data_IF_087257908190
#
_entry.id   IF_087257908190
#
_cell.length_a   1.000
_cell.length_b   1.000
_cell.length_c   1.000
_cell.angle_alpha   90.00
_cell.angle_beta   90.00
_cell.angle_gamma   90.00
#
_symmetry.space_group_name_H-M   'P 1'
#
loop_
_entity.id
_entity.type
_entity.pdbx_description
1 polymer ?
#
# COMPACT_ATOMS: atom_id res chain seq x y z
N UNK A 1 -16.00 22.51 -9.36
CA UNK A 1 -14.85 21.27 -8.43
C UNK A 1 -13.79 20.97 -8.82
N UNK A 2 -13.09 20.48 -9.52
CA UNK A 2 -11.83 19.88 -9.48
C UNK A 2 -11.18 20.77 -10.73
N UNK A 3 -11.77 21.78 -12.04
CA UNK A 3 -11.03 22.20 -12.84
C UNK A 3 -10.41 23.82 -11.53
N UNK A 4 -11.18 23.97 -10.47
CA UNK A 4 -10.77 24.98 -10.15
C UNK A 4 -9.77 24.99 -8.86
N UNK A 5 -9.49 24.12 -8.18
CA UNK A 5 -8.28 23.52 -7.57
C UNK A 5 -7.37 23.05 -8.18
N UNK A 6 -7.04 22.60 -9.46
CA UNK A 6 -5.68 22.36 -9.99
C UNK A 6 -5.62 23.72 -10.64
N UNK A 7 -6.70 24.73 -11.12
CA UNK A 7 -6.13 25.96 -11.61
C UNK A 7 -5.42 26.75 -10.35
N UNK A 8 -5.59 26.67 -9.62
CA UNK A 8 -5.18 27.78 -8.38
C UNK A 8 -3.50 27.30 -7.95
N UNK A 9 -3.45 25.68 -8.33
CA UNK A 9 -2.04 25.74 -8.28
C UNK A 9 -1.57 25.69 -8.99
N UNK A 10 -1.59 25.99 -9.91
CA UNK A 10 -0.82 26.05 -11.81
C UNK A 10 -0.90 27.36 -12.43
N UNK A 11 -1.03 28.63 -11.57
CA UNK A 11 -0.66 29.76 -12.28
C UNK A 11 -1.85 30.31 -13.17
N UNK A 12 -2.72 29.72 -13.89
CA UNK A 12 -3.20 30.32 -14.94
C UNK A 12 -4.77 30.73 -14.72
N UNK A 13 -4.02 32.34 -14.45
CA UNK A 13 -4.89 33.25 -15.02
C UNK A 13 -4.85 34.46 -16.41
N UNK A 14 -5.56 33.43 -17.13
CA UNK A 14 -6.09 34.35 -18.32
C UNK A 14 -6.69 35.47 -18.04
N UNK A 15 -6.52 36.35 -17.93
CA UNK A 15 -7.33 37.95 -18.29
C UNK A 15 -6.97 38.40 -19.52
N UNK A 16 -8.16 38.77 -20.23
CA UNK A 16 -8.23 38.71 -21.30
C UNK A 16 -7.47 39.83 -22.44
N UNK A 17 -7.42 39.81 -23.31
CA UNK A 17 -6.55 40.56 -24.16
C UNK A 17 -6.62 42.04 -24.68
N UNK A 18 -5.65 42.63 -24.12
CA UNK A 18 -5.94 44.42 -24.62
C UNK A 18 -4.39 44.46 -24.91
N UNK A 19 -3.95 44.70 -26.02
CA UNK A 19 -2.85 45.49 -26.91
C UNK A 19 -1.35 45.66 -26.14
N UNK A 20 -0.52 45.06 -27.23
CA UNK A 20 1.29 45.01 -27.29
C UNK A 20 1.44 46.43 -27.80
N UNK A 21 2.43 46.85 -27.04
CA UNK A 21 3.49 47.90 -27.70
C UNK A 21 4.32 47.11 -26.80
N UNK A 22 5.84 46.84 -27.77
CA UNK A 22 6.78 46.59 -27.47
C UNK A 22 8.09 48.07 -26.98
N UNK A 23 8.32 47.74 -25.40
CA UNK A 23 9.92 48.77 -25.50
C UNK A 23 10.48 47.79 -24.69
N UNK A 24 11.92 47.84 -25.28
CA UNK A 24 13.67 47.53 -25.32
C UNK A 24 14.03 47.88 -24.03
N UNK A 25 14.55 46.93 -22.74
CA UNK A 25 15.89 48.16 -22.54
C UNK A 25 16.26 46.96 -21.39
N UNK A 26 17.57 46.81 -21.71
CA UNK A 26 18.16 46.28 -20.99
C UNK A 26 19.04 47.13 -19.20
N UNK A 27 18.51 46.64 -18.76
CA UNK A 27 20.03 46.96 -17.67
C UNK A 27 19.89 46.07 -16.43
N UNK A 28 20.85 45.75 -16.18
CA UNK A 28 21.73 44.75 -15.01
C UNK A 28 20.93 45.06 -13.61
N UNK A 29 20.44 43.81 -12.86
CA UNK A 29 20.20 43.69 -11.79
C UNK A 29 21.03 42.81 -11.55
N UNK A 30 22.08 42.75 -10.55
CA UNK A 30 22.87 41.42 -9.87
C UNK A 30 22.16 39.95 -9.51
N UNK A 31 22.44 38.81 -10.60
CA UNK A 31 22.64 37.87 -9.58
C UNK A 31 23.01 38.14 -8.24
N UNK A 32 22.07 38.24 -7.21
CA UNK A 32 22.53 37.91 -5.54
C UNK A 32 21.61 36.78 -4.91
N UNK A 33 21.24 35.94 -5.54
CA UNK A 33 20.23 34.54 -4.74
C UNK A 33 20.91 33.40 -4.44
N UNK A 34 22.49 33.63 -3.69
CA UNK A 34 22.85 32.62 -3.02
C UNK A 34 21.65 31.87 -2.10
N UNK A 35 20.89 30.97 -2.60
CA UNK A 35 19.62 29.84 -2.02
C UNK A 35 20.79 28.95 -1.27
N UNK A 36 21.52 29.58 0.43
CA UNK A 36 21.61 28.49 1.01
C UNK A 36 20.56 27.81 1.17
N UNK A 37 20.85 25.66 0.38
CA UNK A 37 19.85 24.73 0.74
C UNK A 37 20.25 24.80 2.39
N UNK A 38 19.30 25.16 2.90
CA UNK A 38 18.87 24.96 4.48
C UNK A 38 18.44 23.50 4.22
N UNK A 39 19.63 22.68 4.81
CA UNK A 39 19.14 20.93 5.04
C UNK A 39 18.13 21.55 6.20
N UNK A 40 17.00 20.43 5.97
CA UNK A 40 16.13 20.85 6.28
C UNK A 40 15.87 19.44 7.46
N UNK A 41 16.23 19.48 8.36
CA UNK A 41 16.69 18.31 9.70
C UNK A 41 14.88 18.06 10.35
N UNK A 42 14.69 16.81 10.28
CA UNK A 42 13.55 16.20 10.55
C UNK A 42 13.33 15.45 11.97
N UNK A 43 12.22 15.43 12.56
CA UNK A 43 11.81 14.48 13.78
C UNK A 43 12.39 13.08 13.24
N UNK A 44 12.41 12.17 13.95
CA UNK A 44 12.99 11.08 13.28
C UNK A 44 11.29 9.88 13.76
N UNK A 45 10.44 10.01 14.37
CA UNK A 45 9.39 9.42 14.43
C UNK A 45 8.52 10.17 13.65
N UNK A 46 8.08 11.23 13.73
CA UNK A 46 6.89 11.69 13.37
C UNK A 46 7.53 12.42 11.55
N UNK A 47 8.51 12.78 11.13
CA UNK A 47 9.00 13.35 10.17
C UNK A 47 8.83 14.72 9.93
N UNK A 48 8.26 15.49 10.97
CA UNK A 48 7.94 16.74 10.91
C UNK A 48 9.70 17.51 10.59
N UNK A 49 9.37 18.39 9.52
CA UNK A 49 10.86 19.61 10.56
C UNK A 49 10.63 20.19 11.60
N UNK A 50 12.60 20.08 11.89
CA UNK A 50 12.49 20.79 13.67
C UNK A 50 12.06 22.36 13.88
N UNK A 51 11.83 22.47 12.24
CA UNK A 51 11.86 24.20 12.26
C UNK A 51 10.68 24.79 12.99
N UNK A 52 9.23 23.94 13.07
CA UNK A 52 8.26 24.35 13.34
C UNK A 52 7.60 23.36 14.57
N UNK A 53 6.67 23.69 14.75
CA UNK A 53 6.01 22.86 15.99
C UNK A 53 4.95 22.02 15.26
N UNK A 54 4.70 20.31 15.81
CA UNK A 54 3.46 19.89 15.17
C UNK A 54 1.54 20.87 15.60
N UNK A 55 1.86 21.27 16.07
CA UNK A 55 0.47 21.84 16.94
C UNK A 55 0.47 23.26 15.45
N UNK A 56 1.72 23.83 15.26
CA UNK A 56 1.84 24.91 14.16
C UNK A 56 1.71 24.34 12.73
N UNK A 57 2.01 23.20 12.71
CA UNK A 57 1.48 22.96 11.66
C UNK A 57 -0.10 21.98 11.31
N UNK A 58 -0.53 21.41 12.60
CA UNK A 58 -1.87 21.08 12.03
C UNK A 58 -3.18 22.33 12.41
N UNK A 59 -2.59 23.35 13.19
CA UNK A 59 -3.23 24.71 13.44
C UNK A 59 -3.29 25.20 11.58
N UNK A 60 -2.03 25.51 10.52
CA UNK A 60 -1.98 25.67 9.45
C UNK A 60 -3.23 25.12 8.37
N UNK A 61 -2.73 23.71 8.28
CA UNK A 61 -3.79 22.96 7.68
C UNK A 61 -4.92 22.84 7.95
N UNK A 62 -5.24 23.65 8.98
CA UNK A 62 -6.82 23.14 9.43
C UNK A 62 -7.08 25.28 8.53
N UNK A 63 -6.63 26.29 9.06
CA UNK A 63 -7.16 27.39 8.45
C UNK A 63 -7.19 26.83 7.24
N UNK A 64 -6.04 26.57 6.27
CA UNK A 64 -6.53 26.72 4.81
C UNK A 64 -7.42 25.72 4.48
N UNK A 65 -7.89 24.62 5.07
CA UNK A 65 -8.51 23.16 5.02
C UNK A 65 -10.16 24.01 5.21
N UNK A 66 -10.26 24.63 6.92
CA UNK A 66 -11.65 25.31 6.62
C UNK A 66 -12.28 26.73 5.95
N UNK A 67 -10.96 27.41 5.43
CA UNK A 67 -11.09 28.38 5.01
C UNK A 67 -11.80 28.43 3.30
N UNK A 68 -11.25 26.99 2.82
CA UNK A 68 -11.87 26.53 1.63
C UNK A 68 -13.23 25.89 1.75
N UNK A 69 -13.14 25.28 3.15
CA UNK A 69 -14.74 24.39 3.54
C UNK A 69 -15.98 25.32 3.52
N UNK A 70 -15.67 26.46 3.81
CA UNK A 70 -16.42 27.81 3.51
C UNK A 70 -16.26 28.68 2.83
N UNK A 71 -15.72 28.24 1.48
CA UNK A 71 -16.15 29.18 0.69
C UNK A 71 -17.02 27.73 -0.37
N UNK A 72 -16.29 26.62 -0.42
CA UNK A 72 -16.82 25.65 -1.02
C UNK A 72 -18.98 25.70 -0.69
N UNK A 73 -18.93 25.62 0.65
CA UNK A 73 -20.11 25.95 1.77
C UNK A 73 -21.05 27.00 0.97
N UNK A 74 -20.32 28.16 0.92
CA UNK A 74 -20.56 29.30 0.56
C UNK A 74 -21.69 29.38 -1.20
N UNK A 75 -20.61 28.39 -1.33
CA UNK A 75 -20.95 28.42 -3.19
C UNK A 75 -22.50 27.49 -3.22
N UNK A 76 -22.66 27.05 -2.34
CA UNK A 76 -24.08 26.02 -2.43
C UNK A 76 -23.95 24.63 -2.51
N UNK A 77 -22.39 23.93 -2.04
CA UNK A 77 -21.89 22.30 -2.19
C UNK A 77 -22.07 21.77 -0.88
N UNK A 78 -23.08 20.65 -1.14
CA UNK A 78 -22.87 19.63 0.10
C UNK A 78 -21.65 18.92 0.51
N UNK A 79 -20.48 19.45 0.62
CA UNK A 79 -19.50 18.51 1.24
C UNK A 79 -20.35 17.84 2.40
N UNK A 80 -19.35 15.83 1.67
CA UNK A 80 -19.76 15.18 2.58
C UNK A 80 -18.43 14.91 3.48
N UNK A 81 -18.67 13.92 4.64
CA UNK A 81 -17.58 13.56 5.49
C UNK A 81 -15.95 13.45 4.97
N UNK A 82 -16.19 12.89 3.64
CA UNK A 82 -15.30 11.87 3.02
C UNK A 82 -14.45 12.78 2.30
N UNK A 83 -15.17 14.22 1.43
CA UNK A 83 -14.94 15.64 1.06
C UNK A 83 -14.33 16.19 1.53
N UNK A 84 -14.60 16.74 2.84
CA UNK A 84 -14.01 17.07 4.10
C UNK A 84 -12.43 16.53 4.36
N UNK A 85 -12.21 15.47 4.44
CA UNK A 85 -11.27 14.55 4.92
C UNK A 85 -10.15 14.65 3.69
N UNK A 86 -10.72 14.54 2.31
CA UNK A 86 -9.69 14.86 1.72
C UNK A 86 -9.25 16.20 1.28
N UNK A 87 -9.90 17.10 1.67
CA UNK A 87 -9.34 18.61 1.48
C UNK A 87 -8.57 18.84 2.13
N UNK A 88 -8.66 18.17 3.75
CA UNK A 88 -7.12 18.24 4.82
C UNK A 88 -6.29 17.94 4.84
N UNK A 89 -6.53 16.61 3.79
CA UNK A 89 -5.09 15.33 3.58
C UNK A 89 -4.80 16.45 2.50
N UNK A 90 -5.17 16.97 1.05
CA UNK A 90 -4.42 17.90 0.85
C UNK A 90 -3.81 19.19 0.75
N UNK A 91 -4.68 20.22 2.02
CA UNK A 91 -3.69 20.40 2.69
C UNK A 91 -2.63 20.52 3.34
N UNK A 92 -2.67 19.04 4.10
CA UNK A 92 -1.51 18.50 4.39
C UNK A 92 -0.67 18.58 4.20
N UNK A 93 -0.45 17.49 2.36
CA UNK A 93 0.62 17.71 1.62
C UNK A 93 1.31 19.10 1.05
N UNK A 94 0.31 19.92 1.33
CA UNK A 94 0.32 21.50 0.51
C UNK A 94 1.58 22.28 1.36
N UNK A 95 1.14 21.94 2.53
CA UNK A 95 1.70 22.62 3.89
C UNK A 95 3.17 21.89 4.27
N UNK A 96 3.24 21.29 4.08
CA UNK A 96 4.51 19.72 4.38
C UNK A 96 5.41 20.27 3.34
N UNK A 97 5.05 19.96 1.79
CA UNK A 97 5.94 20.96 0.41
C UNK A 97 6.45 21.90 0.87
N UNK A 98 5.45 22.65 1.29
CA UNK A 98 6.11 24.15 1.15
C UNK A 98 7.15 24.82 2.54
N UNK A 99 6.99 24.28 3.54
CA UNK A 99 7.82 24.45 4.77
C UNK A 99 8.77 23.47 4.81
N UNK A 100 9.18 22.30 4.40
CA UNK A 100 10.10 21.42 4.18
C UNK A 100 10.66 21.07 3.05
N UNK A 101 10.46 22.22 1.89
CA UNK A 101 10.88 21.82 0.48
C UNK A 101 11.08 20.21 0.14
N UNK A 102 10.32 19.85 0.26
CA UNK A 102 10.65 18.21 0.29
C UNK A 102 10.17 17.76 -0.94
N UNK A 103 10.99 16.51 -1.18
CA UNK A 103 11.00 15.81 -2.72
C UNK A 103 9.51 14.97 -2.25
N UNK A 104 9.35 13.83 -3.36
CA UNK A 104 8.60 12.65 -3.50
C UNK A 104 8.83 11.55 -2.19
N UNK A 105 9.91 11.75 -1.77
CA UNK A 105 10.28 10.53 -1.19
C UNK A 105 9.99 10.75 0.18
N UNK A 106 10.45 11.95 0.61
CA UNK A 106 10.31 12.25 1.95
C UNK A 106 8.71 12.63 2.04
N UNK A 107 7.97 13.16 1.19
CA UNK A 107 6.30 13.29 1.16
C UNK A 107 6.03 11.81 1.72
N UNK A 108 6.16 10.63 0.65
CA UNK A 108 5.39 9.78 1.06
C UNK A 108 6.25 9.17 2.81
N UNK A 109 7.31 9.14 3.55
CA UNK A 109 8.05 8.73 4.46
C UNK A 109 7.05 9.48 5.66
N UNK A 110 6.53 10.75 5.75
CA UNK A 110 5.83 11.55 6.36
C UNK A 110 4.32 10.93 6.26
N UNK A 111 3.53 10.60 5.19
CA UNK A 111 2.55 10.33 4.94
C UNK A 111 2.09 9.09 5.68
N UNK A 112 3.56 8.01 5.28
CA UNK A 112 3.12 7.17 6.68
C UNK A 112 3.36 7.19 7.76
N UNK A 113 4.34 7.95 8.25
CA UNK A 113 4.12 8.07 9.97
C UNK A 113 3.28 8.53 10.44
N UNK A 114 2.64 9.71 9.71
CA UNK A 114 0.99 9.66 9.88
C UNK A 114 0.06 9.61 9.79
N UNK A 115 -0.12 8.15 8.98
CA UNK A 115 -0.99 7.92 8.17
C UNK A 115 -2.13 7.24 9.21
N UNK A 116 -2.03 7.07 10.34
CA UNK A 116 -3.01 6.42 11.42
C UNK A 116 -3.96 8.14 12.13
N UNK A 117 -2.73 9.08 12.10
CA UNK A 117 -3.06 10.44 12.78
C UNK A 117 -3.92 10.86 11.91
N UNK A 118 -3.91 11.17 10.70
CA UNK A 118 -4.43 11.89 10.08
C UNK A 118 -5.54 11.34 8.97
N UNK A 119 -5.29 10.27 8.74
CA UNK A 119 -6.54 9.44 7.59
C UNK A 119 -7.32 8.10 8.07
N UNK A 120 -6.48 7.65 9.21
CA UNK A 120 -7.39 6.55 10.58
C UNK A 120 -7.01 5.30 10.15
N UNK A 121 -5.98 5.10 8.89
CA UNK A 121 -5.86 4.03 8.48
C UNK A 121 -3.90 3.92 8.68
N UNK A 122 -3.58 3.00 8.87
CA UNK A 122 -2.41 2.29 8.96
C UNK A 122 -1.67 2.44 7.57
N UNK A 123 -0.82 2.69 7.03
CA UNK A 123 -0.23 2.60 5.64
C UNK A 123 1.01 2.15 5.97
N UNK A 124 1.37 0.89 6.15
CA UNK A 124 2.74 -0.05 6.00
C UNK A 124 3.99 0.37 5.56
N UNK A 125 5.18 1.34 5.84
CA UNK A 125 6.16 1.57 4.87
C UNK A 125 7.50 0.88 5.45
N UNK A 126 8.29 1.34 4.79
CA UNK A 126 9.65 0.82 4.68
C UNK A 126 10.58 0.81 6.03
N UNK A 127 10.48 0.26 6.49
CA UNK A 127 11.52 -0.17 8.43
C UNK A 127 12.99 -0.76 7.92
N UNK A 128 13.74 0.18 8.12
CA UNK A 128 15.14 -0.05 8.43
C UNK A 128 15.15 -1.26 9.27
N UNK A 129 16.22 -1.66 8.86
CA UNK A 129 16.71 -2.93 10.39
C UNK A 129 17.37 -1.96 10.96
N UNK A 130 17.47 -2.05 12.52
CA UNK A 130 17.98 -1.54 13.10
C UNK A 130 19.16 -2.43 13.75
N UNK A 131 20.51 -2.61 13.69
CA UNK A 131 21.11 -3.44 13.89
C UNK A 131 21.72 -3.92 15.59
N UNK A 132 20.20 -3.54 16.61
CA UNK A 132 20.52 -4.27 17.53
C UNK A 132 18.85 -5.00 18.50
N UNK A 133 17.87 -4.65 17.36
CA UNK A 133 16.79 -5.23 18.15
C UNK A 133 17.05 -6.69 18.39
N UNK A 134 16.83 -7.27 20.08
CA UNK A 134 16.93 -8.51 19.82
C UNK A 134 15.60 -9.26 19.57
N UNK A 135 14.93 -8.99 18.68
CA UNK A 135 13.50 -10.02 18.39
C UNK A 135 14.14 -10.12 16.92
N UNK A 136 15.36 -9.41 16.21
CA UNK A 136 16.10 -9.79 14.68
C UNK A 136 17.35 -10.71 14.70
N UNK A 137 17.73 -11.44 16.27
CA UNK A 137 18.85 -12.12 16.26
C UNK A 137 18.73 -13.35 15.27
N UNK A 138 19.38 -13.76 14.89
CA UNK A 138 19.74 -15.42 14.19
C UNK A 138 18.72 -15.95 14.98
N UNK A 139 17.86 -16.95 14.51
CA UNK A 139 17.42 -18.77 14.99
C UNK A 139 18.14 -19.64 14.27
N UNK A 140 18.64 -20.74 14.81
CA UNK A 140 20.19 -21.58 14.16
C UNK A 140 20.48 -21.10 12.72
N UNK A 141 21.28 -19.47 13.29
CA UNK A 141 21.51 -18.90 11.99
C UNK A 141 20.82 -18.88 10.46
N UNK A 142 19.69 -18.66 11.05
CA UNK A 142 18.82 -18.16 9.98
C UNK A 142 18.32 -16.73 10.73
N UNK A 143 18.45 -15.87 9.06
CA UNK A 143 17.86 -14.60 9.94
C UNK A 143 16.30 -14.29 9.50
N UNK A 144 15.82 -12.88 9.77
CA UNK A 144 14.35 -12.80 9.53
C UNK A 144 14.21 -13.40 7.64
N UNK A 145 15.32 -12.49 7.23
CA UNK A 145 14.98 -12.31 5.64
C UNK A 145 15.16 -13.76 4.83
N UNK A 146 16.20 -14.91 5.32
CA UNK A 146 15.82 -16.10 4.93
C UNK A 146 14.94 -16.61 5.54
N UNK A 147 14.84 -16.71 6.63
CA UNK A 147 12.84 -17.34 7.25
C UNK A 147 11.99 -16.54 5.84
N UNK A 148 11.46 -15.69 5.96
CA UNK A 148 10.76 -14.84 4.61
C UNK A 148 11.34 -15.76 3.32
N UNK A 149 12.18 -15.94 2.82
CA UNK A 149 12.20 -16.46 1.82
C UNK A 149 12.33 -18.08 1.57
N UNK A 150 12.20 -18.78 2.82
CA UNK A 150 11.95 -20.39 3.09
C UNK A 150 10.30 -20.36 3.13
N UNK A 151 9.54 -19.01 3.76
CA UNK A 151 8.41 -18.95 3.69
C UNK A 151 7.57 -18.84 2.29
N UNK A 152 7.92 -18.10 1.85
CA UNK A 152 7.64 -17.57 0.16
C UNK A 152 8.00 -18.93 -0.47
N UNK A 153 8.77 -19.81 -0.59
CA UNK A 153 8.29 -21.22 -1.37
C UNK A 153 7.86 -21.86 -0.83
N UNK A 154 7.33 -22.33 0.57
CA UNK A 154 6.28 -23.02 1.11
C UNK A 154 5.17 -22.30 0.91
N UNK A 155 4.60 -21.26 0.44
CA UNK A 155 3.07 -20.13 0.27
C UNK A 155 3.57 -20.82 -1.01
N UNK A 156 4.27 -20.65 -1.70
CA UNK A 156 4.52 -20.63 -3.45
C UNK A 156 3.91 -22.30 -3.75
N UNK A 157 3.83 -22.96 -2.52
CA UNK A 157 3.04 -24.71 -2.90
C UNK A 157 4.44 -25.76 -2.93
N UNK A 158 5.22 -25.11 -2.65
CA UNK A 158 6.69 -25.71 -2.49
C UNK A 158 6.43 -26.66 -1.17
N UNK A 159 6.48 -28.03 -1.12
CA UNK A 159 6.96 -29.06 0.47
C UNK A 159 8.03 -28.54 1.16
N UNK A 160 7.74 -28.40 2.63
CA UNK A 160 8.55 -27.50 3.53
C UNK A 160 9.63 -29.12 3.47
N UNK A 161 9.43 -29.99 3.41
CA UNK A 161 10.50 -30.87 3.46
C UNK A 161 11.16 -30.69 2.61
N UNK A 162 11.39 -30.20 1.18
CA UNK A 162 12.21 -29.95 0.08
C UNK A 162 12.51 -28.60 0.38
N UNK A 163 11.98 -27.42 1.22
CA UNK A 163 12.55 -26.52 1.39
C UNK A 163 13.90 -26.79 2.41
N UNK A 164 13.72 -27.45 3.56
CA UNK A 164 14.83 -27.66 4.42
C UNK A 164 15.69 -28.98 3.54
N UNK A 165 15.43 -29.97 3.09
CA UNK A 165 16.54 -30.54 2.14
C UNK A 165 17.40 -29.50 1.08
N UNK A 166 16.94 -28.43 0.51
CA UNK A 166 17.71 -27.50 -0.08
C UNK A 166 18.17 -26.71 1.18
N UNK A 167 17.85 -26.36 1.76
CA UNK A 167 18.42 -25.45 3.03
C UNK A 167 19.68 -26.10 3.59
N UNK A 168 19.56 -27.60 3.20
CA UNK A 168 20.63 -28.22 4.42
C UNK A 168 19.71 -28.49 5.60
N UNK A 169 18.93 -28.42 6.31
CA UNK A 169 17.95 -28.98 7.32
C UNK A 169 17.45 -29.53 8.10
N UNK A 170 17.37 -29.91 9.06
CA UNK A 170 16.71 -31.29 9.59
C UNK A 170 15.46 -30.54 9.71
N UNK A 171 13.95 -31.73 9.37
CA UNK A 171 12.59 -30.60 9.64
C UNK A 171 12.39 -30.06 11.32
N UNK A 172 12.92 -30.61 12.13
CA UNK A 172 12.77 -29.89 13.34
C UNK A 172 13.45 -28.43 13.26
N UNK A 173 14.40 -28.36 12.61
CA UNK A 173 14.84 -26.74 12.46
C UNK A 173 13.31 -25.91 12.12
N UNK A 174 12.78 -26.49 11.39
CA UNK A 174 11.98 -25.50 10.32
C UNK A 174 10.46 -25.16 11.62
N UNK A 175 10.55 -26.50 12.39
CA UNK A 175 9.63 -26.50 13.59
C UNK A 175 9.94 -25.69 14.61
N UNK A 176 10.98 -25.29 14.57
CA UNK A 176 11.66 -24.22 15.68
C UNK A 176 11.56 -22.88 15.53
N UNK A 177 12.15 -22.78 13.94
CA UNK A 177 12.02 -21.59 12.93
C UNK A 177 10.31 -21.01 13.33
N UNK A 178 9.68 -21.82 12.42
CA UNK A 178 7.73 -21.52 12.93
C UNK A 178 7.20 -21.56 14.60
N UNK A 179 8.03 -21.79 15.41
CA UNK A 179 7.63 -21.36 16.49
C UNK A 179 7.96 -20.08 16.93
N UNK A 180 9.81 -19.66 16.98
CA UNK A 180 10.23 -18.83 17.33
C UNK A 180 9.68 -17.45 16.43
N UNK A 181 9.69 -17.62 15.51
CA UNK A 181 9.34 -16.32 14.51
C UNK A 181 8.04 -15.53 14.49
N UNK A 182 6.87 -16.23 14.75
CA UNK A 182 5.69 -16.18 14.79
C UNK A 182 5.51 -15.07 16.28
N UNK A 183 6.82 -16.13 17.62
CA UNK A 183 6.20 -15.71 18.79
C UNK A 183 7.01 -14.24 19.33
N UNK A 184 8.18 -13.73 17.98
CA UNK A 184 9.20 -12.82 18.38
C UNK A 184 7.98 -11.77 17.57
N UNK A 185 7.05 -11.88 16.50
CA UNK A 185 6.06 -11.23 15.84
C UNK A 185 4.95 -10.67 16.96
N UNK A 186 4.53 -11.65 17.56
CA UNK A 186 3.65 -11.48 18.28
C UNK A 186 4.57 -10.64 19.96
N UNK A 187 5.11 -10.96 19.92
CA UNK A 187 6.06 -10.43 21.53
C UNK A 187 6.72 -8.92 21.38
N UNK A 188 6.72 -8.99 19.84
CA UNK A 188 7.51 -7.47 19.23
C UNK A 188 6.51 -6.59 19.48
N UNK A 189 6.01 -5.62 20.22
CA UNK A 189 5.56 -4.59 20.31
C UNK A 189 5.73 -3.25 19.62
N UNK A 190 7.35 -3.47 18.86
CA UNK A 190 7.21 -2.05 18.01
C UNK A 190 6.77 -2.52 16.18
N UNK A 191 6.12 -3.67 16.48
CA UNK A 191 5.96 -4.18 15.12
C UNK A 191 6.95 -4.77 14.07
N UNK A 192 8.38 -4.20 14.26
CA UNK A 192 9.36 -4.16 13.70
C UNK A 192 9.85 -5.42 12.91
N UNK A 193 9.64 -6.51 13.33
CA UNK A 193 9.94 -7.92 13.07
C UNK A 193 8.66 -8.08 11.77
N UNK A 194 7.38 -8.26 12.15
CA UNK A 194 6.09 -8.43 11.94
C UNK A 194 6.25 -7.30 10.41
N UNK A 195 7.03 -5.81 10.84
CA UNK A 195 6.78 -4.93 9.46
C UNK A 195 7.68 -5.53 8.01
N UNK A 196 9.28 -5.54 8.78
CA UNK A 196 10.70 -6.14 7.89
C UNK A 196 10.21 -7.64 7.55
N UNK A 197 9.20 -8.71 8.25
CA UNK A 197 8.97 -9.66 7.24
C UNK A 197 7.72 -9.35 6.28
N UNK A 198 7.21 -8.69 6.76
CA UNK A 198 6.01 -7.99 5.14
C UNK A 198 6.80 -7.41 4.11
N UNK A 199 7.83 -6.80 4.61
CA UNK A 199 8.65 -6.10 3.27
C UNK A 199 9.11 -7.42 2.36
N UNK A 200 10.32 -8.12 3.52
CA UNK A 200 10.73 -9.51 2.44
C UNK A 200 9.95 -10.19 1.80
N UNK A 201 8.78 -10.41 1.67
CA UNK A 201 7.85 -10.89 1.20
C UNK A 201 7.25 -10.30 0.20
N UNK A 202 7.08 -9.06 0.47
CA UNK A 202 6.71 -8.18 -0.87
C UNK A 202 8.31 -8.04 -1.78
N UNK A 203 9.15 -7.84 -1.50
CA UNK A 203 10.34 -8.16 -1.96
C UNK A 203 10.51 -9.38 -2.80
N UNK A 204 9.71 -10.32 -2.83
CA UNK A 204 9.82 -11.49 -3.35
C UNK A 204 11.55 -12.47 -2.67
N UNK A 205 12.12 -12.15 -1.69
CA UNK A 205 13.38 -12.28 -1.06
C UNK A 205 13.80 -13.44 -1.69
N UNK A 206 14.72 -13.93 -2.35
CA UNK A 206 14.86 -15.38 -2.01
C UNK A 206 16.71 -15.38 -1.54
N UNK A 207 17.34 -16.96 -1.28
CA UNK A 207 18.63 -17.20 -1.16
C UNK A 207 19.11 -17.80 -2.04
N UNK A 208 20.22 -18.35 -2.46
CA UNK A 208 21.23 -19.05 -3.33
C UNK A 208 20.59 -20.63 -3.52
N UNK A 209 20.23 -21.28 -2.06
CA UNK A 209 19.99 -22.68 -1.84
C UNK A 209 18.68 -22.60 -2.50
N UNK A 210 17.54 -21.55 -2.79
CA UNK A 210 16.41 -21.63 -2.94
C UNK A 210 16.46 -21.43 -4.33
N UNK A 211 16.76 -20.79 -5.32
CA UNK A 211 17.14 -19.81 -6.22
C UNK A 211 16.38 -21.38 -7.29
N UNK A 212 16.81 -22.17 -7.33
CA UNK A 212 16.15 -23.72 -8.14
C UNK A 212 14.78 -23.95 -7.61
N UNK A 213 14.21 -23.96 -6.61
CA UNK A 213 12.79 -24.66 -6.03
C UNK A 213 12.08 -23.93 -6.54
N UNK A 214 11.31 -24.19 -7.22
CA UNK A 214 10.24 -23.68 -7.90
C UNK A 214 8.60 -25.25 -7.71
N UNK A 215 8.13 -24.67 -7.62
CA UNK A 215 6.91 -24.98 -7.20
C UNK A 215 6.34 -26.04 -8.93
N UNK A 216 6.08 -26.71 -8.83
CA UNK A 216 5.49 -27.21 -10.20
C UNK A 216 3.92 -26.67 -10.24
N UNK A 217 3.67 -26.18 -11.58
CA UNK A 217 2.52 -25.20 -11.73
C UNK A 217 2.10 -26.57 -13.09
N UNK A 218 0.79 -26.89 -12.69
CA UNK A 218 0.09 -26.89 -14.05
C UNK A 218 -0.06 -26.09 -15.28
N UNK A 219 -0.13 -27.13 -16.44
CA UNK A 219 -0.45 -26.21 -17.94
C UNK A 219 -1.52 -25.32 -17.99
N UNK A 220 -2.72 -25.54 -16.88
CA UNK A 220 -3.41 -25.00 -16.97
C UNK A 220 -3.53 -23.88 -15.52
N UNK A 221 -2.82 -24.42 -14.24
CA UNK A 221 -1.94 -22.66 -13.52
C UNK A 221 -1.10 -22.07 -14.27
N UNK A 222 -0.97 -22.41 -15.05
CA UNK A 222 0.67 -20.98 -15.77
C UNK A 222 -0.23 -20.20 -16.69
N UNK A 223 -1.40 -20.72 -17.26
CA UNK A 223 -2.25 -20.17 -18.80
C UNK A 223 -3.10 -19.27 -17.39
N UNK A 224 -3.27 -19.58 -15.86
CA UNK A 224 -4.89 -19.23 -15.01
C UNK A 224 -3.70 -17.79 -14.66
N UNK A 225 -2.64 -17.89 -14.15
CA UNK A 225 -1.24 -16.93 -13.94
C UNK A 225 -1.34 -15.88 -14.94
N UNK A 226 -1.13 -16.40 -16.36
CA UNK A 226 -0.80 -15.53 -17.36
C UNK A 226 -2.23 -14.29 -17.16
N UNK A 227 -3.65 -15.49 -17.83
CA UNK A 227 -4.56 -14.52 -17.54
C UNK A 227 -4.51 -13.67 -16.57
N UNK A 228 -4.38 -13.80 -14.81
CA UNK A 228 -4.76 -12.61 -13.81
C UNK A 228 -3.72 -11.62 -14.62
N UNK A 229 -2.00 -11.83 -15.25
CA UNK A 229 -1.44 -10.50 -15.75
C UNK A 229 -1.81 -9.93 -16.17
N UNK A 230 -2.76 -10.60 -17.44
CA UNK A 230 -3.03 -9.75 -18.75
C UNK A 230 -3.97 -9.39 -18.62
N UNK A 231 -5.37 -9.79 -17.92
CA UNK A 231 -6.63 -9.81 -17.69
C UNK A 231 -7.02 -9.22 -16.55
N UNK A 232 -7.16 -7.32 -16.31
CA UNK A 232 -7.66 -7.19 -14.54
C UNK A 232 -9.03 -7.41 -14.38
N UNK A 233 -9.52 -7.43 -15.09
CA UNK A 233 -11.05 -8.41 -14.61
C UNK A 233 -11.28 -9.24 -14.29
N UNK A 234 -10.17 -10.07 -14.77
CA UNK A 234 -10.13 -11.63 -14.08
C UNK A 234 -9.58 -11.63 -13.40
N UNK A 235 -8.47 -10.90 -12.72
CA UNK A 235 -7.67 -11.06 -11.52
C UNK A 235 -8.52 -10.13 -10.39
N UNK A 236 -9.61 -9.15 -10.48
CA UNK A 236 -10.47 -8.58 -9.72
C UNK A 236 -11.27 -9.56 -9.71
N UNK A 237 -12.04 -10.30 -10.31
CA UNK A 237 -12.83 -11.36 -10.31
C UNK A 237 -12.30 -12.59 -9.10
N UNK A 238 -10.65 -12.97 -8.98
CA UNK A 238 -10.14 -13.90 -8.07
C UNK A 238 -10.29 -13.22 -7.17
N UNK A 239 -9.92 -12.21 -7.17
CA UNK A 239 -9.73 -10.66 -5.33
C UNK A 239 -10.95 -10.78 -4.60
N UNK A 240 -11.83 -10.91 -5.69
CA UNK A 240 -13.42 -11.00 -5.39
C UNK A 240 -13.85 -12.46 -4.64
N UNK A 241 -13.76 -13.27 -5.32
CA UNK A 241 -13.93 -14.62 -4.81
C UNK A 241 -13.35 -15.07 -3.46
N UNK A 242 -11.81 -14.42 -3.92
CA UNK A 242 -10.82 -14.95 -2.16
C UNK A 242 -11.43 -14.16 -0.95
N UNK A 243 -11.66 -13.08 -1.28
CA UNK A 243 -12.46 -12.42 -0.14
C UNK A 243 -13.96 -12.70 0.46
N UNK A 244 -14.43 -12.92 -0.56
CA UNK A 244 -15.84 -14.45 0.00
C UNK A 244 -15.21 -15.53 0.44
N UNK A 245 -14.35 -16.34 0.48
CA UNK A 245 -14.44 -17.38 0.64
C UNK A 245 -13.66 -17.21 2.19
N UNK A 246 -12.94 -15.87 2.41
CA UNK A 246 -12.69 -16.08 3.73
C UNK A 246 -13.85 -15.50 4.97
N UNK A 247 -14.65 -14.83 4.54
CA UNK A 247 -15.89 -14.63 5.23
C UNK A 247 -17.08 -16.08 5.36
N UNK A 248 -16.71 -16.60 4.54
CA UNK A 248 -17.30 -18.38 4.93
C UNK A 248 -16.22 -19.53 5.64
N UNK A 249 -15.44 -18.91 6.18
CA UNK A 249 -14.30 -19.82 6.63
C UNK A 249 -13.58 -20.70 6.30
N UNK A 250 -13.62 -20.30 4.66
CA UNK A 250 -12.77 -21.07 3.41
C UNK A 250 -11.03 -20.15 3.76
N UNK A 251 -10.24 -21.05 3.52
CA UNK A 251 -9.02 -20.66 3.49
C UNK A 251 -8.94 -20.04 1.90
N UNK A 252 -9.20 -18.77 2.05
CA UNK A 252 -9.38 -18.22 -0.07
C UNK A 252 -8.17 -18.71 -0.60
N UNK A 253 -7.00 -18.46 0.11
CA UNK A 253 -5.50 -18.51 -0.99
C UNK A 253 -5.48 -20.10 -1.05
N UNK A 254 -5.96 -20.92 -0.54
CA UNK A 254 -5.84 -22.33 -0.96
C UNK A 254 -7.37 -22.90 -1.75
N UNK A 255 -8.18 -22.23 -1.90
CA UNK A 255 -9.24 -22.01 -2.74
C UNK A 255 -8.78 -21.84 -4.49
N UNK A 256 -8.26 -20.33 -4.03
CA UNK A 256 -7.58 -20.14 -5.30
C UNK A 256 -6.69 -21.13 -5.83
N UNK A 257 -5.63 -21.98 -5.42
CA UNK A 257 -4.73 -22.93 -5.27
C UNK A 257 -5.60 -24.23 -6.08
N UNK A 258 -6.35 -24.46 -5.43
CA UNK A 258 -7.30 -25.71 -5.68
C UNK A 258 -7.91 -25.67 -7.40
N UNK A 259 -8.66 -24.38 -7.27
CA UNK A 259 -9.67 -24.29 -8.39
C UNK A 259 -8.78 -23.67 -9.72
N UNK A 260 -7.74 -22.62 -9.38
CA UNK A 260 -7.02 -22.13 -10.85
C UNK A 260 -6.13 -22.42 -10.56
N UNK A 261 -5.08 -23.40 -9.69
CA UNK A 261 -3.70 -23.77 -9.66
C UNK A 261 -2.54 -22.35 -9.60
N UNK A 262 -2.94 -21.30 -8.78
CA UNK A 262 -2.40 -20.59 -8.82
C UNK A 262 -1.79 -19.93 -7.36
N UNK A 263 -0.99 -20.12 -6.75
CA UNK A 263 -0.25 -20.06 -5.05
C UNK A 263 -0.51 -18.61 -4.78
N UNK A 264 -0.73 -18.73 -3.17
CA UNK A 264 -0.88 -17.47 -3.01
C UNK A 264 0.13 -16.54 -3.52
N UNK A 265 1.99 -16.81 -3.40
CA UNK A 265 3.06 -15.86 -3.81
C UNK A 265 2.34 -15.29 -5.52
N UNK A 266 2.58 -15.84 -6.51
CA UNK A 266 2.06 -15.51 -7.51
C UNK A 266 1.06 -14.59 -7.49
N UNK A 267 -0.27 -14.66 -6.93
CA UNK A 267 -0.86 -13.80 -7.16
C UNK A 267 -1.14 -12.63 -6.59
N UNK A 268 -0.28 -12.82 -5.29
CA UNK A 268 1.01 -11.56 -4.90
C UNK A 268 1.59 -10.39 -5.50
N UNK A 269 2.35 -11.11 -6.54
CA UNK A 269 3.05 -10.80 -6.96
C UNK A 269 2.30 -9.79 -8.34
N UNK A 270 0.94 -10.65 -8.98
CA UNK A 270 0.03 -10.01 -9.98
C UNK A 270 -0.67 -8.69 -9.11
N UNK A 271 -0.85 -9.05 -7.85
CA UNK A 271 -1.56 -7.78 -7.00
C UNK A 271 -0.45 -6.62 -6.98
N UNK A 272 0.55 -6.36 -6.89
CA UNK A 272 1.93 -5.60 -6.54
C UNK A 272 1.68 -4.74 -8.34
N UNK A 273 1.75 -5.50 -8.90
CA UNK A 273 2.02 -5.49 -10.57
C UNK A 273 0.82 -3.88 -10.94
N UNK A 274 -0.09 -4.87 -11.06
CA UNK A 274 -1.38 -4.15 -10.83
C UNK A 274 -1.71 -2.51 -9.79
N UNK A 275 -0.86 -2.97 -9.09
CA UNK A 275 -1.07 -1.80 -8.00
C UNK A 275 -0.11 -0.58 -8.70
N UNK A 276 0.90 -0.89 -8.98
CA UNK A 276 1.85 -0.50 -9.24
C UNK A 276 1.47 0.50 -11.11
N UNK A 277 0.60 -0.60 -12.04
CA UNK A 277 0.04 -0.16 -12.77
C UNK A 277 -1.03 1.10 -12.47
N UNK A 278 -1.64 1.09 -11.73
CA UNK A 278 -2.99 1.59 -11.26
C UNK A 278 -2.34 2.92 -10.63
N UNK A 279 -1.33 2.60 -9.53
CA UNK A 279 -0.71 4.15 -9.30
C UNK A 279 0.46 4.98 -10.60
N UNK A 280 0.75 4.04 -11.44
CA UNK A 280 1.51 4.65 -12.53
C UNK A 280 -0.11 5.66 -13.36
N UNK A 281 -0.71 5.00 -13.59
CA UNK A 281 -1.89 5.58 -14.49
C UNK A 281 -3.06 5.68 -13.79
N UNK A 282 -3.13 6.85 -12.79
CA UNK A 282 -4.07 6.92 -11.64
C UNK A 282 -5.30 7.58 -12.79
N UNK A 283 -6.50 7.33 -12.40
CA UNK A 283 -7.59 7.41 -13.35
C UNK A 283 -8.68 7.17 -12.16
N UNK A 284 -9.53 7.94 -11.29
CA UNK A 284 -10.62 7.62 -10.36
C UNK A 284 -11.68 6.91 -10.82
N UNK A 285 -12.14 6.94 -12.26
CA UNK A 285 -13.25 6.00 -12.93
C UNK A 285 -12.90 4.77 -13.14
N UNK A 286 -11.72 4.54 -13.36
CA UNK A 286 -10.81 3.08 -13.80
C UNK A 286 -10.90 2.15 -12.06
N UNK A 287 -10.21 3.14 -11.35
CA UNK A 287 -10.06 2.88 -10.13
C UNK A 287 -11.32 2.69 -9.55
N UNK A 288 -12.32 3.16 -9.60
CA UNK A 288 -14.33 2.82 -8.89
C UNK A 288 -14.85 1.43 -9.90
N UNK A 289 -14.73 1.84 -11.41
CA UNK A 289 -15.09 0.27 -11.74
C UNK A 289 -14.30 -0.90 -11.31
N UNK A 290 -13.50 -1.09 -11.37
CA UNK A 290 -12.28 -2.28 -10.71
C UNK A 290 -13.00 -2.66 -9.55
N UNK A 291 -13.25 -1.35 -8.59
CA UNK A 291 -13.54 -1.79 -7.40
C UNK A 291 -15.04 -2.31 -7.25
N UNK A 292 -15.48 -1.53 -8.06
CA UNK A 292 -17.40 -1.97 -8.07
C UNK A 292 -17.32 -3.48 -8.53
N UNK A 293 -16.74 -3.70 -9.57
CA UNK A 293 -16.51 -4.94 -10.43
C UNK A 293 -16.01 -6.32 -8.99
N UNK A 294 -14.82 -5.87 -8.51
CA UNK A 294 -14.47 -6.75 -7.54
C UNK A 294 -15.76 -6.88 -6.30
N UNK A 295 -16.22 -5.85 -5.91
CA UNK A 295 -17.29 -6.29 -5.10
C UNK A 295 -18.99 -6.63 -5.22
N UNK A 296 -18.99 -6.54 -6.91
CA UNK A 296 -19.95 -7.40 -7.68
C UNK A 296 -19.72 -9.08 -7.54
N UNK A 297 -18.25 -9.07 -8.03
CA UNK A 297 -17.82 -10.41 -7.76
C UNK A 297 -18.05 -11.04 -6.58
N UNK A 298 -17.29 -10.50 -5.36
CA UNK A 298 -17.39 -10.94 -4.32
C UNK A 298 -18.91 -11.46 -3.71
N UNK A 299 -19.90 -10.57 -3.93
CA UNK A 299 -21.43 -10.77 -3.88
C UNK A 299 -21.77 -12.30 -4.41
N UNK A 300 -21.36 -12.29 -5.54
CA UNK A 300 -21.35 -13.75 -6.75
C UNK A 300 -20.69 -15.31 -5.90
N UNK A 301 -19.79 -14.76 -5.68
CA UNK A 301 -19.11 -16.17 -5.36
C UNK A 301 -19.15 -16.11 -3.34
N UNK A 302 -19.55 -15.37 -2.84
CA UNK A 302 -20.39 -15.32 -1.14
C UNK A 302 -21.67 -15.94 -1.74
N UNK A 303 -22.45 -15.76 -2.35
CA UNK A 303 -23.85 -16.41 -2.74
C UNK A 303 -23.60 -18.12 -3.58
N UNK A 304 -22.40 -18.18 -3.47
CA UNK A 304 -21.65 -19.77 -4.65
C UNK A 304 -21.31 -20.72 -3.06
N UNK A 305 -20.68 -20.21 -2.21
CA UNK A 305 -20.38 -20.59 -0.75
C UNK A 305 -21.48 -21.04 -0.18
N UNK A 306 -22.14 -19.98 0.21
CA UNK A 306 -23.82 -19.97 1.01
C UNK A 306 -24.33 -21.06 0.79
N UNK A 307 -24.64 -21.17 -0.83
CA UNK A 307 -25.00 -22.31 -1.44
C UNK A 307 -24.53 -23.55 -1.29
N UNK A 308 -23.23 -24.04 -1.32
CA UNK A 308 -22.21 -24.99 -1.02
C UNK A 308 -22.39 -25.56 0.33
N UNK A 309 -22.12 -24.36 1.50
CA UNK A 309 -22.29 -24.91 2.71
C UNK A 309 -23.84 -25.13 3.23
N UNK A 310 -24.75 -25.69 2.47
CA UNK A 310 -26.23 -25.54 2.56
C UNK A 310 -26.90 -25.21 2.44
N UNK A 311 -26.78 -23.64 2.25
CA UNK A 311 -28.23 -23.03 2.28
C UNK A 311 -29.12 -22.47 3.64
N UNK A 312 -29.18 -20.90 4.10
CA UNK A 312 -30.13 -20.61 4.74
C UNK A 312 -30.99 -21.73 5.64
N UNK A 313 -30.36 -22.00 7.16
CA UNK A 313 -30.67 -22.72 8.15
C UNK A 313 -32.31 -21.27 8.60
N UNK A 314 -32.07 -20.35 8.39
CA UNK A 314 -32.81 -19.24 8.67
C UNK A 314 -34.25 -19.19 7.71
N UNK A 315 -34.60 -19.74 6.63
CA UNK A 315 -35.76 -19.46 6.27
C UNK A 315 -36.47 -20.60 6.59
N UNK A 316 -36.28 -21.58 7.31
CA UNK A 316 -36.95 -22.84 7.93
C UNK A 316 -37.79 -22.28 9.45
N UNK A 317 -37.43 -21.05 10.00
CA UNK A 317 -38.63 -20.69 10.94
C UNK A 317 -39.52 -19.74 10.62
N UNK A 318 -40.34 -20.42 9.85
CA UNK A 318 -42.41 -19.88 10.22
C UNK A 318 -42.23 -19.34 11.64
N UNK A 319 -41.91 -18.33 12.39
CA UNK A 319 -42.79 -17.80 13.99
C UNK A 319 -44.30 -17.43 13.26
#
# INVERSE_FOLDING_TARGET
>A
MFKKLFGSLTGDNKTENQNHEAQTSNDNFKNDYENEDQEVEYDPETLHGTHYSVEDFDNEVAERAEAWIADERASGENLEDKDIQNIYFNYRRAVYTEWNNCDSDQMIRFEHANSLKYSGIQTSGFVKVEDNNPFLEPVHGVDLRTYTAMCLKISAGIDYLEVCKAMGFEPVIWEELNTIWPQRMGEDTSFTVTTLFGQYYAENVTVPQLENLKAEISEEGAANLEKIRTDRYFYEELAGARQAAYEYGIDGAQWILDNFGINIADFQSVAMQWMTEQNQNWNSENIMEFSNYQQEKQKEYAAKFAAEQGGNIADDVNF
#
